data_IF_167937900150
#
_entry.id   IF_167937900150
#
_cell.length_a   1.000
_cell.length_b   1.000
_cell.length_c   1.000
_cell.angle_alpha   90.00
_cell.angle_beta   90.00
_cell.angle_gamma   90.00
#
_symmetry.space_group_name_H-M   'P 1'
#
loop_
_entity.id
_entity.type
_entity.pdbx_description
1 polymer ?
#
# COMPACT_ATOMS: atom_id res chain seq x y z
N UNK A 1 -21.28 7.42 -13.90
CA UNK A 1 -20.09 6.51 -12.71
C UNK A 1 -21.37 6.35 -11.37
N UNK A 2 -21.42 5.22 -11.13
CA UNK A 2 -22.36 4.22 -10.32
C UNK A 2 -21.84 4.73 -8.92
N UNK A 3 -22.53 5.84 -8.02
CA UNK A 3 -22.13 5.83 -6.74
C UNK A 3 -22.04 5.34 -6.00
N UNK A 4 -22.39 3.87 -5.82
CA UNK A 4 -22.82 3.30 -5.25
C UNK A 4 -21.19 2.09 -5.39
N UNK A 5 -20.44 2.35 -6.51
CA UNK A 5 -19.13 1.72 -6.73
C UNK A 5 -18.33 2.38 -6.20
N UNK A 6 -18.42 3.69 -6.46
CA UNK A 6 -17.59 4.93 -5.80
C UNK A 6 -17.41 4.96 -4.01
N UNK A 7 -18.36 4.44 -3.30
CA UNK A 7 -18.47 4.32 -1.96
C UNK A 7 -18.05 3.29 -1.70
N UNK A 8 -17.92 2.18 -1.97
CA UNK A 8 -17.11 0.90 -1.63
C UNK A 8 -15.24 1.05 -2.11
N UNK A 9 -15.30 1.83 -3.01
CA UNK A 9 -13.77 2.45 -3.47
C UNK A 9 -13.54 2.66 -1.99
N UNK A 10 -13.89 3.82 -1.85
CA UNK A 10 -13.57 5.08 -0.57
C UNK A 10 -13.39 4.47 0.71
N UNK A 11 -14.16 3.40 1.16
CA UNK A 11 -14.49 2.81 2.16
C UNK A 11 -13.38 2.07 2.42
N UNK A 12 -12.55 0.89 1.54
CA UNK A 12 -12.08 -0.36 1.37
C UNK A 12 -10.70 0.39 1.83
N UNK A 13 -10.18 -0.27 2.53
CA UNK A 13 -8.69 -0.76 3.05
C UNK A 13 -8.02 -1.46 2.44
N UNK A 14 -6.57 -1.74 3.07
CA UNK A 14 -5.31 -2.50 2.61
C UNK A 14 -5.70 -3.78 3.73
N UNK A 15 -5.71 -5.09 2.86
CA UNK A 15 -5.80 -6.18 3.51
C UNK A 15 -4.45 -7.37 3.10
N UNK A 16 -3.66 -7.90 3.44
CA UNK A 16 -2.89 -8.62 3.12
C UNK A 16 -3.23 -9.59 1.43
N UNK A 17 -4.12 -9.97 1.88
CA UNK A 17 -4.87 -10.86 -0.08
C UNK A 17 -4.93 -9.68 -0.96
N UNK A 18 -4.74 -8.58 -0.60
CA UNK A 18 -4.44 -7.44 -2.13
C UNK A 18 -3.20 -7.56 -2.67
N UNK A 19 -1.77 -8.26 -2.38
CA UNK A 19 -0.79 -9.09 -2.74
C UNK A 19 -1.28 -10.16 -3.88
N UNK A 20 -2.06 -10.39 -3.54
CA UNK A 20 -2.51 -11.70 -4.40
C UNK A 20 -3.66 -11.19 -5.43
N UNK A 21 -4.58 -10.64 -5.43
CA UNK A 21 -5.74 -9.91 -6.16
C UNK A 21 -5.08 -9.48 -7.83
N UNK A 22 -6.20 -9.19 -8.54
CA UNK A 22 -5.56 -9.24 -9.57
C UNK A 22 -6.27 -7.75 -10.38
N UNK A 23 -7.44 -7.19 -9.66
CA UNK A 23 -7.85 -6.11 -10.32
C UNK A 23 -6.82 -4.85 -9.17
N UNK A 24 -6.91 -3.49 -9.70
CA UNK A 24 -6.15 -2.30 -10.12
C UNK A 24 -6.25 -1.32 -8.87
N UNK A 25 -6.91 -1.76 -7.89
CA UNK A 25 -7.30 -1.35 -6.83
C UNK A 25 -6.70 -2.20 -6.01
N UNK A 26 -6.90 -2.79 -5.83
CA UNK A 26 -5.71 -4.09 -4.99
C UNK A 26 -4.45 -3.95 -5.06
N UNK A 27 -3.75 -3.92 -6.43
CA UNK A 27 -2.86 -3.10 -6.74
C UNK A 27 -1.90 -2.21 -6.06
N UNK A 28 -2.85 -1.01 -6.52
CA UNK A 28 -2.54 0.16 -6.00
C UNK A 28 -2.25 0.50 -4.51
N UNK A 29 -3.37 -0.24 -3.54
CA UNK A 29 -3.10 -0.73 -2.10
C UNK A 29 -1.95 -1.45 -1.47
N UNK A 30 -1.90 -2.48 -2.25
CA UNK A 30 -0.58 -3.16 -1.98
C UNK A 30 0.51 -2.47 -2.61
N UNK A 31 1.12 -1.84 -3.35
CA UNK A 31 1.79 -0.94 -3.63
C UNK A 31 2.17 0.21 -3.15
N UNK A 32 1.42 0.94 -2.55
CA UNK A 32 1.26 1.75 -1.55
C UNK A 32 1.80 1.27 -0.27
N UNK A 33 1.61 -0.12 0.35
CA UNK A 33 1.73 -0.71 1.55
C UNK A 33 3.00 -0.74 1.60
N UNK A 34 3.66 -1.57 0.12
CA UNK A 34 5.13 -1.89 -0.01
C UNK A 34 6.11 -0.34 0.32
N UNK A 35 5.00 0.23 -0.35
CA UNK A 35 6.44 1.90 -0.26
C UNK A 35 6.46 2.21 0.98
N UNK A 36 5.48 2.27 2.06
CA UNK A 36 5.08 2.66 3.07
C UNK A 36 6.38 1.70 3.79
N UNK A 37 6.05 0.72 3.63
CA UNK A 37 6.79 -0.29 4.31
C UNK A 37 8.41 -0.26 4.50
N UNK A 38 8.70 -0.18 3.18
CA UNK A 38 9.89 0.29 2.34
C UNK A 38 11.00 1.40 2.93
N UNK A 39 9.80 2.24 2.96
CA UNK A 39 10.29 3.83 3.66
C UNK A 39 10.35 3.39 5.20
N UNK A 40 9.73 2.81 5.89
CA UNK A 40 10.37 2.99 7.39
C UNK A 40 11.24 1.83 7.27
N UNK A 41 11.46 0.62 6.58
CA UNK A 41 12.53 -0.33 6.53
C UNK A 41 14.02 0.59 6.00
N UNK A 42 14.18 1.59 5.54
CA UNK A 42 15.08 1.99 4.67
C UNK A 42 15.08 3.43 5.72
N UNK A 43 14.57 4.20 6.30
CA UNK A 43 14.77 4.69 7.47
C UNK A 43 15.59 4.41 8.48
N UNK A 44 15.74 2.87 8.88
CA UNK A 44 16.32 2.19 9.63
C UNK A 44 17.99 1.95 9.32
N UNK A 45 18.38 2.44 7.83
CA UNK A 45 19.63 1.72 7.47
C UNK A 45 20.22 3.30 7.26
N UNK A 46 19.62 4.53 7.51
CA UNK A 46 20.86 6.10 7.63
C UNK A 46 21.22 6.08 8.65
N UNK A 47 20.99 5.51 9.81
CA UNK A 47 21.62 5.77 11.19
C UNK A 47 23.39 4.88 11.00
N UNK A 48 23.42 3.69 9.94
CA UNK A 48 24.72 3.29 10.17
C UNK A 48 26.20 4.46 8.75
N UNK A 49 25.94 5.79 8.96
CA UNK A 49 27.38 6.24 8.70
C UNK A 49 28.08 7.34 9.66
N UNK A 50 28.22 6.72 11.29
CA UNK A 50 29.30 6.91 11.67
C UNK A 50 30.62 6.13 11.90
N UNK A 51 31.70 6.99 10.84
CA UNK A 51 33.19 7.00 11.07
C UNK A 51 34.11 7.31 9.99
#
# INVERSE_FOLDING_TARGET
MDPKKNSKIAERNYEVEDYKRNDQMSKGLAETHEQVSDSYMDGDNDEEQTE
#
